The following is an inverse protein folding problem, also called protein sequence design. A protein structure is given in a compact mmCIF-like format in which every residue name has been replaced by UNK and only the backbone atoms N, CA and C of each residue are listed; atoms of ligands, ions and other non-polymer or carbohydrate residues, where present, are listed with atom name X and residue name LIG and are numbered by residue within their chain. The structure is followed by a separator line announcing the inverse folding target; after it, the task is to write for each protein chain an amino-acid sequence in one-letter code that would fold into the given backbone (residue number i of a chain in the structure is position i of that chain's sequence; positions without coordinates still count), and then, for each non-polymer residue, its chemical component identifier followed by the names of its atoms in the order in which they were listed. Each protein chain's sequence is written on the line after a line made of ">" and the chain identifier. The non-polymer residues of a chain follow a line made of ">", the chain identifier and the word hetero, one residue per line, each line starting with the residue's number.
data_IF_868224272504
#
_entry.id   IF_868224272504
#
_cell.length_a   1.000
_cell.length_b   1.000
_cell.length_c   1.000
_cell.angle_alpha   90.00
_cell.angle_beta   90.00
_cell.angle_gamma   90.00
#
_symmetry.space_group_name_H-M   'P 1'
#
loop_
_entity.id
_entity.type
_entity.pdbx_description
1 polymer ?
#
# COMPACT_ATOMS: atom_id res chain seq x y z
N UNK A 1 45.66 -14.01 4.32
CA UNK A 1 46.00 -13.51 2.94
C UNK A 1 45.36 -14.43 2.05
N UNK A 2 44.40 -13.26 1.06
CA UNK A 2 43.47 -13.60 0.58
C UNK A 2 43.01 -12.50 -0.82
N UNK A 3 43.97 -12.58 -2.03
CA UNK A 3 43.91 -11.94 -3.28
C UNK A 3 43.51 -10.32 -3.19
N UNK A 4 45.23 -10.08 -3.36
CA UNK A 4 45.06 -8.50 -3.75
C UNK A 4 44.90 -8.71 -5.37
N UNK A 5 44.28 -8.28 -5.87
CA UNK A 5 43.51 -8.38 -7.60
C UNK A 5 44.80 -7.57 -8.29
N UNK A 6 45.83 -8.48 -9.03
CA UNK A 6 46.83 -8.04 -9.41
C UNK A 6 47.13 -7.38 -10.78
N UNK A 7 45.69 -7.49 -11.29
CA UNK A 7 44.58 -7.17 -12.81
C UNK A 7 45.16 -5.55 -12.97
N UNK A 8 45.11 -4.81 -12.46
CA UNK A 8 44.70 -3.07 -12.44
C UNK A 8 45.83 -2.26 -12.89
N UNK A 9 47.03 -2.79 -12.01
CA UNK A 9 47.92 -1.98 -12.75
C UNK A 9 48.49 -2.08 -14.58
N UNK A 10 48.15 -2.77 -14.62
CA UNK A 10 48.87 -2.90 -16.51
C UNK A 10 47.91 -1.98 -17.09
N UNK A 11 46.76 -1.34 -16.64
CA UNK A 11 45.74 -0.75 -17.96
C UNK A 11 46.36 0.85 -18.34
N UNK A 12 46.64 1.36 -17.50
CA UNK A 12 47.11 3.29 -17.75
C UNK A 12 47.87 3.12 -18.41
N UNK A 13 49.12 2.42 -18.26
CA UNK A 13 50.09 2.71 -19.59
C UNK A 13 49.73 2.24 -20.87
N UNK A 14 49.30 1.10 -20.74
CA UNK A 14 48.99 0.69 -22.19
C UNK A 14 47.52 1.52 -22.72
N UNK A 15 46.76 1.89 -22.03
CA UNK A 15 45.66 2.77 -22.63
C UNK A 15 46.04 4.20 -23.27
N UNK A 16 47.18 4.81 -21.83
CA UNK A 16 47.74 6.10 -22.85
C UNK A 16 48.56 5.58 -23.82
N UNK A 17 49.44 4.55 -24.60
CA UNK A 17 50.08 4.63 -25.52
C UNK A 17 49.16 4.37 -26.60
N UNK A 18 47.76 3.61 -26.39
CA UNK A 18 46.17 3.62 -27.19
C UNK A 18 46.36 4.71 -27.53
N UNK A 19 45.91 5.77 -26.41
CA UNK A 19 45.14 6.75 -26.88
C UNK A 19 45.40 7.95 -27.31
N UNK A 20 46.94 8.16 -26.51
CA UNK A 20 47.91 9.50 -26.56
C UNK A 20 49.07 9.71 -27.55
N UNK A 21 49.55 8.15 -27.20
CA UNK A 21 51.03 8.24 -28.06
C UNK A 21 52.10 7.57 -27.49
N UNK A 22 52.78 7.01 -28.35
CA UNK A 22 54.06 6.27 -27.10
C UNK A 22 55.26 7.04 -26.56
N UNK A 23 55.08 8.23 -26.69
CA UNK A 23 56.05 9.30 -25.81
C UNK A 23 55.25 9.96 -24.72
N UNK A 24 56.45 10.23 -23.61
CA UNK A 24 56.07 11.08 -22.50
C UNK A 24 55.47 12.38 -22.90
N UNK A 25 54.48 12.90 -22.71
CA UNK A 25 54.17 14.00 -23.36
C UNK A 25 53.92 15.16 -22.10
N UNK A 26 54.52 16.61 -21.78
CA UNK A 26 54.04 17.35 -20.90
C UNK A 26 53.01 18.48 -21.36
N UNK A 27 52.09 18.67 -21.09
CA UNK A 27 50.94 19.68 -21.18
C UNK A 27 51.57 20.76 -21.15
N UNK A 28 52.76 21.32 -20.17
CA UNK A 28 52.93 22.96 -19.86
C UNK A 28 54.05 23.11 -21.52
N UNK A 29 54.74 21.99 -21.40
CA UNK A 29 56.06 21.70 -22.92
C UNK A 29 55.20 22.27 -23.68
N UNK A 30 53.84 21.47 -24.13
CA UNK A 30 53.20 20.97 -25.63
C UNK A 30 52.78 22.70 -25.42
N UNK A 31 52.16 23.40 -24.51
CA UNK A 31 51.19 24.94 -23.92
C UNK A 31 52.45 25.45 -24.90
N UNK A 32 53.50 25.59 -24.40
CA UNK A 32 54.76 26.66 -24.20
C UNK A 32 55.22 26.45 -25.60
N UNK A 33 55.41 25.19 -26.24
CA UNK A 33 55.76 25.22 -27.97
C UNK A 33 54.88 25.64 -28.91
N UNK A 34 53.24 25.33 -28.00
CA UNK A 34 52.19 25.80 -29.21
C UNK A 34 52.42 27.67 -29.75
N UNK A 35 52.60 28.20 -28.24
CA UNK A 35 52.81 29.42 -28.17
C UNK A 35 54.06 30.02 -28.86
N UNK A 36 55.13 29.07 -28.95
CA UNK A 36 56.09 30.01 -29.70
C UNK A 36 56.08 29.67 -31.12
N UNK A 37 55.54 28.53 -31.51
CA UNK A 37 54.91 28.54 -32.72
C UNK A 37 53.74 29.37 -33.68
N UNK A 38 52.94 29.85 -32.70
CA UNK A 38 52.37 30.85 -32.87
C UNK A 38 52.46 32.49 -33.32
N UNK A 39 53.60 32.77 -32.74
CA UNK A 39 54.67 34.01 -32.73
C UNK A 39 55.59 34.16 -33.65
N UNK A 40 55.76 33.14 -34.29
CA UNK A 40 56.49 32.71 -35.46
C UNK A 40 55.55 32.52 -36.63
N UNK A 41 54.35 31.93 -36.56
CA UNK A 41 53.63 32.15 -37.23
C UNK A 41 53.22 33.71 -38.03
N UNK A 42 52.81 34.01 -36.64
CA UNK A 42 52.43 35.73 -36.86
C UNK A 42 53.60 36.86 -37.46
N UNK A 43 55.03 36.62 -36.95
CA UNK A 43 55.73 37.24 -37.61
C UNK A 43 56.36 37.12 -39.04
N UNK A 44 56.24 35.63 -39.62
CA UNK A 44 56.26 35.39 -40.99
C UNK A 44 54.91 35.85 -41.94
N UNK A 45 53.97 36.06 -41.41
CA UNK A 45 52.67 36.32 -41.61
C UNK A 45 52.60 37.89 -41.60
N UNK A 46 53.08 38.88 -40.84
CA UNK A 46 53.44 40.48 -41.13
C UNK A 46 54.66 40.37 -42.36
N UNK A 47 55.51 39.80 -42.42
CA UNK A 47 56.52 39.68 -43.13
C UNK A 47 56.24 39.49 -44.43
N UNK A 48 55.67 38.57 -44.72
CA UNK A 48 54.76 37.90 -45.91
C UNK A 48 54.05 38.37 -46.67
N UNK A 49 52.88 39.47 -45.82
CA UNK A 49 51.90 40.72 -45.96
C UNK A 49 52.85 42.14 -46.54
N UNK A 50 54.34 42.28 -45.70
CA UNK A 50 54.39 43.60 -45.78
C UNK A 50 55.17 43.27 -47.41
N UNK A 51 55.56 42.06 -47.75
CA UNK A 51 56.40 41.57 -48.91
C UNK A 51 55.74 41.69 -50.23
N UNK A 52 54.42 40.99 -50.16
CA UNK A 52 53.53 40.55 -51.14
C UNK A 52 53.25 41.66 -52.01
N UNK A 53 53.40 42.64 -51.55
CA UNK A 53 52.58 44.37 -51.59
C UNK A 53 54.21 45.01 -52.88
N UNK A 54 55.16 44.73 -52.30
CA UNK A 54 56.32 45.00 -52.79
C UNK A 54 56.74 44.41 -53.85
N UNK A 55 56.90 45.71 -55.29
CA UNK A 55 57.08 45.34 -56.47
C UNK A 55 58.68 44.26 -56.66
N UNK A 56 59.70 45.25 -55.28
CA UNK A 56 60.67 44.59 -55.11
C UNK A 56 61.12 43.09 -54.78
N UNK A 57 59.98 42.53 -54.65
CA UNK A 57 60.26 41.66 -53.74
C UNK A 57 60.32 40.16 -54.72
N UNK A 58 61.43 39.49 -54.73
CA UNK A 58 61.85 37.97 -55.14
C UNK A 58 60.08 36.97 -55.13
N UNK A 59 59.45 36.65 -56.24
CA UNK A 59 58.74 35.55 -56.00
C UNK A 59 59.13 34.14 -55.43
N UNK A 60 60.27 33.98 -55.30
CA UNK A 60 61.16 33.15 -54.20
C UNK A 60 60.95 32.93 -53.10
N UNK A 61 61.37 34.62 -52.71
CA UNK A 61 61.29 35.05 -51.45
C UNK A 61 60.21 34.52 -51.20
N UNK A 62 58.49 34.92 -51.52
CA UNK A 62 57.43 35.05 -50.62
C UNK A 62 57.14 33.17 -51.30
N UNK A 63 57.30 32.68 -51.90
CA UNK A 63 57.40 31.29 -52.16
C UNK A 63 57.62 30.53 -50.33
N UNK A 64 59.26 30.87 -50.39
CA UNK A 64 60.08 30.25 -49.06
C UNK A 64 59.55 30.71 -47.31
N UNK A 65 58.68 31.96 -47.80
CA UNK A 65 57.78 32.48 -47.06
C UNK A 65 56.58 31.77 -46.69
N UNK A 66 55.88 31.53 -47.78
CA UNK A 66 55.05 30.96 -47.40
C UNK A 66 55.34 28.87 -47.28
N UNK A 67 55.92 28.69 -47.65
CA UNK A 67 56.07 27.18 -47.33
C UNK A 67 56.37 26.97 -45.94
N UNK A 68 57.72 28.15 -45.22
CA UNK A 68 57.65 27.65 -43.93
C UNK A 68 56.46 28.50 -43.13
N UNK A 69 55.24 29.07 -43.64
CA UNK A 69 54.50 29.10 -42.65
C UNK A 69 53.74 27.63 -42.98
N UNK A 70 53.30 27.03 -44.02
CA UNK A 70 52.93 26.18 -44.14
C UNK A 70 53.05 24.87 -42.93
N UNK A 71 54.55 24.70 -42.69
CA UNK A 71 55.46 23.81 -42.27
C UNK A 71 55.43 24.34 -40.87
N UNK A 72 55.03 25.76 -40.23
CA UNK A 72 55.11 25.82 -38.90
C UNK A 72 53.82 25.53 -38.61
N UNK A 73 52.61 25.49 -39.24
CA UNK A 73 51.48 25.32 -39.41
C UNK A 73 50.93 23.69 -38.76
N UNK A 74 52.05 23.13 -39.83
CA UNK A 74 51.54 21.93 -39.14
C UNK A 74 51.93 21.15 -38.19
N UNK A 75 53.16 21.76 -37.98
CA UNK A 75 53.93 21.53 -36.61
C UNK A 75 52.90 21.90 -35.28
N UNK A 76 52.22 22.79 -35.38
CA UNK A 76 51.83 23.55 -34.51
C UNK A 76 50.46 22.48 -34.16
N UNK A 77 50.10 22.20 -35.60
CA UNK A 77 48.79 21.30 -35.38
C UNK A 77 48.83 20.26 -34.94
N UNK A 78 50.07 19.87 -35.32
CA UNK A 78 50.22 18.03 -34.43
C UNK A 78 50.47 18.24 -33.24
N UNK A 79 51.08 19.55 -32.70
CA UNK A 79 50.96 19.90 -31.02
C UNK A 79 49.85 19.84 -30.34
N UNK A 80 49.42 20.68 -31.44
CA UNK A 80 47.67 20.39 -30.31
C UNK A 80 46.80 19.63 -30.77
N UNK A 81 47.05 18.55 -31.71
CA UNK A 81 46.42 17.66 -31.21
C UNK A 81 46.76 16.61 -30.23
N UNK A 82 48.49 16.90 -30.49
CA UNK A 82 48.80 15.88 -28.78
C UNK A 82 48.31 16.37 -27.63
N UNK A 83 48.44 17.60 -27.46
CA UNK A 83 47.49 18.21 -26.18
C UNK A 83 46.08 17.77 -25.59
N UNK A 84 45.76 17.88 -27.05
CA UNK A 84 44.25 17.54 -27.08
C UNK A 84 43.94 15.57 -26.74
N UNK A 85 44.81 15.16 -27.27
CA UNK A 85 44.47 13.74 -26.81
C UNK A 85 45.58 13.66 -25.56
N UNK A 86 46.32 13.84 -24.90
CA UNK A 86 46.46 14.20 -23.45
C UNK A 86 45.36 14.74 -22.66
N UNK A 87 44.51 15.71 -22.78
CA UNK A 87 43.68 15.97 -21.80
C UNK A 87 42.32 15.17 -22.03
N UNK A 88 41.91 14.94 -23.19
CA UNK A 88 41.47 13.64 -23.57
C UNK A 88 41.24 12.28 -22.53
N UNK A 89 42.84 11.73 -22.51
CA UNK A 89 43.38 10.81 -22.00
C UNK A 89 42.98 10.93 -20.04
N UNK A 90 43.33 12.12 -19.70
CA UNK A 90 43.32 12.98 -18.29
C UNK A 90 41.63 12.48 -17.86
N UNK A 91 40.78 12.75 -18.32
CA UNK A 91 39.50 13.22 -18.04
C UNK A 91 38.82 11.80 -18.40
N UNK A 92 39.52 10.87 -19.69
CA UNK A 92 39.23 9.34 -19.69
C UNK A 92 39.52 8.29 -18.46
N UNK A 93 40.74 8.77 -17.61
CA UNK A 93 41.33 7.99 -16.80
C UNK A 93 40.88 7.74 -15.71
N UNK A 94 39.65 8.76 -15.34
CA UNK A 94 38.91 8.08 -14.27
C UNK A 94 37.85 6.80 -15.04
N UNK A 95 37.67 6.07 -15.69
CA UNK A 95 37.48 5.08 -16.56
C UNK A 95 38.10 3.94 -15.73
N UNK A 96 39.46 4.02 -15.27
CA UNK A 96 39.58 3.01 -13.96
C UNK A 96 39.31 3.39 -12.79
N UNK A 97 38.32 3.81 -12.29
CA UNK A 97 37.53 3.69 -11.51
C UNK A 97 36.68 3.19 -11.12
N UNK A 98 35.81 2.04 -11.03
CA UNK A 98 34.40 1.23 -10.97
C UNK A 98 33.44 1.97 -10.04
N UNK A 99 32.60 2.09 -10.88
CA UNK A 99 31.34 2.78 -9.80
C UNK A 99 29.89 4.26 -10.78
N UNK A 100 28.99 4.36 -9.60
CA UNK A 100 28.31 5.26 -10.48
C UNK A 100 29.00 6.49 -11.18
N UNK A 101 30.29 6.79 -9.87
CA UNK A 101 30.86 8.29 -10.73
C UNK A 101 31.51 8.04 -11.79
N UNK A 102 31.43 6.50 -12.99
CA UNK A 102 32.00 6.92 -14.25
C UNK A 102 31.20 6.88 -15.29
N UNK A 103 29.62 7.20 -15.12
CA UNK A 103 28.26 7.43 -15.68
C UNK A 103 28.50 8.85 -16.03
N UNK A 104 28.32 9.48 -15.25
CA UNK A 104 28.27 11.21 -14.73
C UNK A 104 29.52 11.84 -15.71
N UNK A 105 31.30 11.06 -15.14
CA UNK A 105 32.29 11.12 -15.99
C UNK A 105 32.12 11.30 -17.66
N UNK A 106 31.60 10.17 -18.41
CA UNK A 106 31.10 9.73 -19.34
C UNK A 106 30.63 11.33 -20.51
N UNK A 107 29.76 11.52 -19.81
CA UNK A 107 28.37 12.52 -20.15
C UNK A 107 29.76 14.08 -20.06
N UNK A 108 30.62 14.32 -18.81
CA UNK A 108 31.74 15.22 -19.02
C UNK A 108 32.31 14.88 -20.27
N UNK A 109 33.28 14.19 -20.22
CA UNK A 109 34.27 13.74 -21.29
C UNK A 109 33.43 13.77 -22.41
N UNK A 110 32.79 13.24 -22.78
CA UNK A 110 31.61 13.69 -23.68
C UNK A 110 31.80 14.85 -24.47
N UNK A 111 30.87 15.82 -23.74
CA UNK A 111 31.06 16.99 -23.90
C UNK A 111 32.13 18.23 -24.06
N UNK A 112 32.87 17.65 -23.29
CA UNK A 112 34.60 18.22 -23.16
C UNK A 112 35.26 17.78 -24.83
N UNK A 113 35.45 16.44 -24.95
CA UNK A 113 35.91 16.61 -26.54
C UNK A 113 34.63 16.77 -27.51
N UNK A 114 33.32 16.87 -27.58
CA UNK A 114 33.14 17.68 -28.30
C UNK A 114 32.84 19.02 -28.55
N UNK A 115 33.30 19.76 -26.97
CA UNK A 115 34.30 21.23 -27.58
C UNK A 115 35.21 20.98 -28.00
N UNK A 116 36.37 20.26 -27.83
CA UNK A 116 37.68 20.36 -27.92
C UNK A 116 37.46 19.87 -29.13
N UNK A 117 37.06 18.98 -29.71
CA UNK A 117 36.78 18.74 -31.16
C UNK A 117 36.46 19.52 -32.21
N UNK A 118 35.36 20.71 -31.98
CA UNK A 118 35.16 22.01 -32.48
C UNK A 118 36.54 23.28 -32.12
N UNK A 119 36.94 23.40 -31.32
CA UNK A 119 38.06 24.37 -31.11
C UNK A 119 39.21 23.66 -32.10
N UNK A 120 39.25 22.42 -31.94
CA UNK A 120 40.12 21.84 -33.03
C UNK A 120 40.13 21.96 -34.68
N UNK A 121 38.55 22.04 -35.10
CA UNK A 121 38.81 22.05 -36.15
C UNK A 121 38.17 23.54 -36.82
N UNK A 122 37.98 24.56 -35.63
CA UNK A 122 38.02 25.73 -36.20
C UNK A 122 39.11 26.36 -36.39
N UNK A 123 40.65 25.91 -35.78
CA UNK A 123 41.55 26.26 -35.55
C UNK A 123 42.48 25.41 -36.51
N UNK A 124 42.36 24.41 -36.92
CA UNK A 124 42.48 23.66 -38.05
C UNK A 124 42.32 24.62 -39.91
N UNK A 125 41.10 25.29 -39.48
CA UNK A 125 40.54 26.12 -40.23
C UNK A 125 40.53 27.45 -40.91
N UNK A 126 41.36 28.08 -39.89
CA UNK A 126 41.95 29.18 -39.45
C UNK A 126 42.32 30.27 -40.49
N UNK A 127 41.15 31.02 -41.70
CA UNK A 127 41.43 31.73 -42.47
C UNK A 127 41.52 33.18 -42.20
N UNK A 128 41.46 33.54 -40.87
CA UNK A 128 41.84 34.69 -40.13
C UNK A 128 40.20 35.53 -39.56
N UNK A 129 39.05 34.33 -39.59
CA UNK A 129 38.48 34.70 -38.03
C UNK A 129 37.80 33.42 -37.65
N UNK A 130 37.52 33.58 -36.59
CA UNK A 130 36.88 32.33 -35.50
C UNK A 130 35.24 32.02 -35.96
N UNK A 131 34.74 31.50 -36.43
CA UNK A 131 32.82 31.04 -36.65
C UNK A 131 32.43 31.40 -35.21
N UNK A 132 31.58 31.95 -35.40
CA UNK A 132 30.75 32.36 -34.13
C UNK A 132 29.49 31.02 -34.27
N UNK A 133 30.19 29.86 -32.85
CA UNK A 133 29.07 29.32 -32.66
C UNK A 133 27.94 29.93 -31.58
N UNK A 134 26.52 29.62 -32.50
CA UNK A 134 25.64 30.11 -31.37
C UNK A 134 25.47 28.61 -30.14
N UNK A 135 24.72 29.74 -29.06
CA UNK A 135 24.44 28.75 -27.83
C UNK A 135 23.18 27.54 -28.71
N UNK A 136 22.65 27.79 -29.66
CA UNK A 136 21.63 26.71 -29.88
C UNK A 136 22.10 25.48 -30.81
N UNK A 137 23.38 25.53 -31.07
CA UNK A 137 24.59 24.36 -32.08
C UNK A 137 25.29 24.34 -30.64
N UNK A 138 25.60 24.31 -29.56
CA UNK A 138 26.48 23.59 -28.41
C UNK A 138 25.27 22.66 -28.03
N UNK A 139 24.78 21.40 -28.22
CA UNK A 139 24.47 20.58 -27.36
C UNK A 139 25.12 20.31 -26.17
N UNK A 140 26.15 20.52 -25.66
CA UNK A 140 26.82 20.09 -24.68
C UNK A 140 26.82 21.18 -23.49
N UNK A 141 26.49 22.28 -24.30
CA UNK A 141 26.04 23.55 -23.28
C UNK A 141 24.90 23.30 -22.40
N UNK A 142 23.89 22.80 -23.46
CA UNK A 142 22.29 22.63 -22.98
C UNK A 142 22.48 21.83 -21.71
N UNK A 143 23.32 20.65 -22.24
CA UNK A 143 23.38 19.57 -21.16
C UNK A 143 23.80 19.60 -19.75
N UNK A 144 24.66 20.92 -19.78
CA UNK A 144 25.73 20.81 -18.36
C UNK A 144 24.74 22.17 -17.83
N UNK A 145 24.14 23.34 -18.05
CA UNK A 145 22.53 23.74 -17.51
C UNK A 145 21.92 23.30 -17.09
N UNK A 146 20.98 21.98 -18.06
CA UNK A 146 20.27 21.41 -17.60
C UNK A 146 20.43 20.52 -16.09
N UNK A 147 21.59 20.36 -15.79
CA UNK A 147 21.82 19.00 -14.62
C UNK A 147 22.46 20.20 -13.36
N UNK A 148 23.09 21.80 -13.84
CA UNK A 148 23.09 22.50 -12.91
C UNK A 148 21.30 22.88 -12.26
N UNK A 149 20.34 23.03 -13.34
CA UNK A 149 19.07 23.43 -12.65
C UNK A 149 18.64 22.12 -12.32
N UNK A 150 18.77 21.29 -11.80
CA UNK A 150 18.27 19.96 -11.47
C UNK A 150 18.90 20.28 -10.16
N UNK A 151 20.08 20.44 -10.20
CA UNK A 151 21.31 20.38 -8.86
C UNK A 151 20.43 21.80 -7.99
N UNK A 152 20.12 22.33 -8.47
CA UNK A 152 19.76 23.55 -7.79
C UNK A 152 17.48 23.39 -7.37
N UNK A 153 17.05 22.78 -7.87
CA UNK A 153 15.99 22.30 -7.98
C UNK A 153 15.99 21.20 -6.53
N UNK A 154 17.05 20.22 -6.50
CA UNK A 154 16.97 19.23 -5.52
C UNK A 154 17.39 20.06 -4.16
N UNK A 155 18.63 21.08 -4.06
CA UNK A 155 18.83 21.61 -3.14
C UNK A 155 18.00 22.55 -2.79
N UNK A 156 17.09 22.97 -3.25
CA UNK A 156 16.65 23.87 -2.70
C UNK A 156 14.69 23.71 -2.48
N UNK A 157 15.06 22.40 -2.29
CA UNK A 157 13.61 21.44 -2.37
C UNK A 157 14.00 20.78 -0.89
N UNK A 158 14.99 20.29 -0.83
CA UNK A 158 15.87 19.92 0.14
C UNK A 158 15.94 20.96 1.70
N UNK A 159 16.31 22.29 1.18
CA UNK A 159 16.16 23.49 2.24
C UNK A 159 14.61 23.44 2.61
N UNK A 160 13.68 23.33 1.22
CA UNK A 160 12.13 23.89 2.32
C UNK A 160 12.38 22.35 3.28
N UNK A 161 12.35 21.57 2.81
CA UNK A 161 12.02 20.36 4.10
C UNK A 161 12.80 20.39 5.56
N UNK A 162 14.17 21.10 5.38
CA UNK A 162 14.72 21.67 6.58
C UNK A 162 14.45 22.59 7.27
N UNK A 163 13.51 23.68 6.35
CA UNK A 163 12.70 24.69 7.17
C UNK A 163 11.51 24.20 8.03
N UNK A 164 11.14 23.39 7.42
CA UNK A 164 9.37 22.85 7.59
C UNK A 164 9.56 21.94 8.86
N UNK A 165 10.56 21.29 8.61
CA UNK A 165 11.26 20.11 10.00
C UNK A 165 11.74 21.65 11.50
N UNK A 166 12.01 22.47 10.65
CA UNK A 166 13.01 23.72 12.24
C UNK A 166 11.42 23.52 12.60
N UNK A 167 10.46 24.43 11.40
CA UNK A 167 9.15 25.19 11.85
C UNK A 167 8.31 24.00 12.98
N UNK A 168 8.72 22.60 13.04
CA UNK A 168 8.18 21.90 13.91
C UNK A 168 6.65 20.94 12.88
N UNK A 169 6.73 21.61 11.58
CA UNK A 169 5.33 20.94 11.03
C UNK A 169 6.14 19.56 10.64
N UNK A 170 4.76 19.12 10.41
CA UNK A 170 4.43 17.27 10.54
C UNK A 170 5.18 17.11 8.66
N UNK A 171 5.94 15.82 8.16
CA UNK A 171 6.11 15.94 7.10
C UNK A 171 5.27 15.17 6.13
N UNK A 172 5.22 15.21 5.33
CA UNK A 172 4.55 14.43 4.36
C UNK A 172 5.34 13.81 2.66
N UNK A 173 4.64 12.86 2.70
CA UNK A 173 5.08 11.82 1.04
C UNK A 173 5.90 12.25 0.45
N UNK A 174 5.94 13.75 0.09
CA UNK A 174 6.51 14.31 -0.96
C UNK A 174 8.23 14.95 -0.16
N UNK A 175 7.89 15.57 0.96
CA UNK A 175 8.97 15.84 1.62
C UNK A 175 9.74 14.55 1.82
N UNK A 176 9.05 13.33 1.90
CA UNK A 176 10.12 12.42 1.60
C UNK A 176 11.12 12.35 0.67
N UNK A 177 10.09 12.15 -0.28
CA UNK A 177 10.11 12.47 -2.25
C UNK A 177 11.65 13.34 -2.14
N UNK A 178 11.45 14.07 -1.37
CA UNK A 178 12.90 15.47 -1.84
C UNK A 178 14.12 15.06 -0.82
N UNK A 179 14.08 14.54 -0.12
CA UNK A 179 14.88 13.73 0.76
C UNK A 179 15.74 12.63 0.18
N UNK A 180 14.44 11.82 -0.21
CA UNK A 180 15.50 10.37 -0.88
C UNK A 180 16.12 11.24 -2.39
N UNK A 181 15.80 12.53 -2.88
CA UNK A 181 16.33 12.73 -4.23
C UNK A 181 17.50 13.58 -3.75
N UNK A 182 17.49 13.86 -2.56
CA UNK A 182 19.27 14.73 -2.15
C UNK A 182 19.65 13.56 -1.51
N UNK A 183 19.50 12.77 -1.10
CA UNK A 183 20.33 11.41 -0.81
C UNK A 183 20.46 10.55 -2.09
N UNK A 184 20.24 10.55 -2.59
CA UNK A 184 20.68 9.77 -4.13
C UNK A 184 21.58 10.95 -4.81
N UNK A 185 21.30 12.23 -4.60
CA UNK A 185 22.02 13.02 -5.48
C UNK A 185 23.68 12.79 -4.69
N UNK A 186 23.63 12.66 -3.78
CA UNK A 186 24.63 13.00 -2.75
C UNK A 186 24.89 11.85 -1.67
N UNK A 187 25.38 11.24 -2.17
CA UNK A 187 25.12 9.55 -1.07
C UNK A 187 26.39 9.46 0.05
N UNK A 188 27.33 10.46 -0.35
CA UNK A 188 28.47 10.74 0.77
C UNK A 188 28.49 11.73 1.86
N UNK A 189 26.78 12.27 1.90
CA UNK A 189 26.98 13.38 2.42
C UNK A 189 25.70 12.80 3.77
N UNK A 190 26.32 12.51 5.15
CA UNK A 190 26.02 12.50 6.29
C UNK A 190 24.66 13.65 6.01
N UNK A 191 23.63 13.14 6.36
CA UNK A 191 22.15 14.02 6.75
C UNK A 191 22.20 13.74 8.63
N UNK A 192 22.14 15.04 8.84
CA UNK A 192 21.66 14.90 10.41
C UNK A 192 21.15 13.77 10.93
N UNK A 193 21.11 13.42 12.05
CA UNK A 193 20.44 12.39 13.08
C UNK A 193 19.27 13.17 12.95
N UNK A 194 18.84 14.20 13.73
CA UNK A 194 17.69 14.74 14.08
C UNK A 194 16.97 14.63 12.73
N UNK A 195 17.04 15.12 11.62
CA UNK A 195 16.46 14.52 10.13
C UNK A 195 15.90 12.83 10.14
N UNK A 196 16.77 12.51 10.43
CA UNK A 196 16.69 10.62 10.13
C UNK A 196 15.57 10.31 11.07
N UNK A 197 15.77 10.75 12.15
CA UNK A 197 14.53 10.65 12.73
C UNK A 197 13.47 10.67 13.05
N UNK A 198 13.13 11.87 12.29
CA UNK A 198 11.77 12.39 12.01
C UNK A 198 11.39 11.90 10.31
N UNK A 199 12.38 11.28 9.70
CA UNK A 199 11.96 10.32 8.55
C UNK A 199 11.38 8.91 8.96
N UNK A 200 12.05 8.43 9.68
CA UNK A 200 11.87 7.13 10.55
C UNK A 200 10.33 7.13 11.18
N UNK A 201 10.37 8.02 12.20
CA UNK A 201 9.03 8.23 12.45
C UNK A 201 7.82 8.78 11.87
N UNK A 202 7.82 9.25 10.44
CA UNK A 202 7.14 9.04 9.68
C UNK A 202 6.30 7.94 8.88
N UNK A 203 7.79 7.04 8.70
CA UNK A 203 7.52 6.15 7.89
C UNK A 203 6.72 4.95 8.68
N UNK A 204 7.19 5.01 10.13
CA UNK A 204 6.38 3.91 11.32
C UNK A 204 5.08 4.19 10.94
N UNK A 205 4.56 5.86 11.54
CA UNK A 205 3.59 6.50 11.82
C UNK A 205 2.30 5.86 10.37
N UNK A 206 2.71 6.08 9.00
CA UNK A 206 2.39 6.30 7.83
C UNK A 206 2.03 4.28 7.51
N UNK A 207 2.97 3.51 8.53
CA UNK A 207 2.76 2.23 7.79
C UNK A 207 1.40 1.85 8.68
N UNK A 208 1.87 2.06 10.24
CA UNK A 208 0.58 1.85 11.46
C UNK A 208 -0.53 2.40 10.25
N UNK A 209 -0.36 3.46 10.06
CA UNK A 209 -1.70 4.06 9.16
C UNK A 209 -2.44 3.51 8.48
N UNK A 210 -1.81 2.66 7.12
CA UNK A 210 -1.71 1.79 6.32
C UNK A 210 -2.67 0.43 6.86
N UNK A 211 -1.82 -0.15 7.70
CA UNK A 211 -2.64 -1.29 8.76
C UNK A 211 -3.58 -1.09 9.10
N UNK A 212 -3.88 -0.18 10.03
CA UNK A 212 -5.18 -0.11 10.37
C UNK A 212 -6.50 0.05 9.49
N UNK A 213 -6.03 0.82 8.27
CA UNK A 213 -7.11 1.35 6.98
C UNK A 213 -7.43 -0.06 6.43
N UNK A 214 -6.60 -0.91 6.32
CA UNK A 214 -6.69 -2.06 5.94
C UNK A 214 -7.90 -3.27 6.84
N UNK A 215 -7.26 -2.78 8.10
CA UNK A 215 -8.36 -3.74 9.30
C UNK A 215 -9.74 -3.47 9.00
N UNK A 216 -9.68 -2.00 8.93
CA UNK A 216 -11.14 -1.38 9.05
C UNK A 216 -11.71 -1.71 8.21
N UNK A 217 -10.98 -1.84 6.76
CA UNK A 217 -11.91 -2.05 5.37
C UNK A 217 -12.49 -3.09 5.26
N UNK A 218 -11.87 -4.59 5.94
CA UNK A 218 -12.11 -5.77 6.06
C UNK A 218 -13.35 -6.08 6.93
N UNK A 219 -13.34 -5.07 8.10
CA UNK A 219 -14.31 -5.04 8.91
C UNK A 219 -15.98 -4.91 8.14
N UNK A 220 -17.10 -6.16 8.56
CA UNK A 220 -18.44 -5.73 7.92
C UNK A 220 -19.06 -5.67 9.39
N UNK A 221 -19.08 -4.07 9.19
CA UNK A 221 -20.17 -3.34 10.46
C UNK A 221 -21.34 -3.76 10.52
N UNK A 222 -22.23 -3.21 9.06
CA UNK A 222 -23.67 -4.20 9.13
C UNK A 222 -23.83 -5.15 8.77
N UNK A 223 -25.16 -5.95 9.33
CA UNK A 223 -25.22 -7.30 8.74
C UNK A 223 -26.87 -7.09 9.04
N UNK A 224 -27.18 -8.56 8.72
CA UNK A 224 -28.83 -8.92 8.87
C UNK A 224 -29.22 -9.98 9.37
N UNK A 225 -30.11 -10.33 10.18
CA UNK A 225 -30.79 -11.70 10.42
C UNK A 225 -32.29 -11.53 10.25
N UNK A 226 -32.75 -12.36 8.84
CA UNK A 226 -33.64 -12.71 8.95
C UNK A 226 -34.26 -13.71 8.81
N UNK A 227 -35.31 -13.65 10.31
CA UNK A 227 -35.79 -15.25 10.14
C UNK A 227 -37.51 -15.16 10.17
N UNK A 228 -38.04 -16.53 9.79
CA UNK A 228 -39.28 -16.93 9.16
C UNK A 228 -39.08 -17.85 10.75
N UNK A 229 -40.62 -17.66 11.26
CA UNK A 229 -40.85 -18.78 12.84
C UNK A 229 -42.26 -19.28 12.51
N UNK A 230 -42.24 -20.08 13.11
CA UNK A 230 -44.12 -20.48 13.28
C UNK A 230 -43.84 -21.51 14.72
N UNK A 231 -44.59 -20.66 15.79
CA UNK A 231 -44.72 -21.46 17.25
C UNK A 231 -45.54 -21.98 17.49
N UNK A 232 -46.14 -23.31 18.18
CA UNK A 232 -47.80 -23.18 19.21
C UNK A 232 -47.13 -23.94 20.43
N UNK A 233 -47.74 -23.33 21.37
CA UNK A 233 -47.77 -23.71 22.50
C UNK A 233 -49.43 -24.23 23.06
N UNK A 234 -48.97 -25.49 23.86
CA UNK A 234 -49.90 -26.07 24.52
C UNK A 234 -49.73 -26.72 26.10
N UNK A 235 -50.73 -26.08 26.51
CA UNK A 235 -50.92 -26.22 28.09
C UNK A 235 -51.51 -27.24 28.27
N UNK A 236 -50.97 -28.36 28.89
CA UNK A 236 -51.17 -29.22 29.53
C UNK A 236 -51.41 -28.78 31.43
N UNK A 237 -52.86 -28.89 31.53
CA UNK A 237 -53.57 -28.63 32.64
C UNK A 237 -53.66 -30.28 33.89
N UNK A 238 -52.85 -30.05 34.73
CA UNK A 238 -52.95 -30.85 36.29
C UNK A 238 -54.19 -30.81 36.73
N UNK A 239 -55.07 -31.62 37.60
CA UNK A 239 -56.61 -31.56 37.83
C UNK A 239 -55.78 -30.77 39.58
N UNK A 240 -54.88 -30.61 39.49
CA UNK A 240 -54.87 -29.52 41.01
C UNK A 240 -54.24 -28.35 40.52
N UNK A 241 -54.75 -27.35 41.79
CA UNK A 241 -54.59 -25.99 41.25
C UNK A 241 -53.77 -24.94 41.91
N UNK A 242 -52.50 -25.68 41.65
CA UNK A 242 -51.03 -24.50 42.13
C UNK A 242 -50.29 -24.54 41.20
N UNK A 243 -49.49 -25.28 40.12
CA UNK A 243 -48.93 -25.52 38.97
C UNK A 243 -49.78 -26.31 37.68
N UNK A 244 -49.22 -25.62 36.63
CA UNK A 244 -49.02 -26.25 34.94
C UNK A 244 -48.14 -26.48 34.42
N UNK A 245 -48.17 -27.70 33.65
CA UNK A 245 -46.95 -28.23 32.81
C UNK A 245 -47.54 -27.16 31.48
N UNK A 246 -46.08 -27.21 30.57
CA UNK A 246 -46.91 -26.86 29.26
C UNK A 246 -45.63 -27.43 27.87
N UNK A 247 -45.84 -27.71 26.62
CA UNK A 247 -44.94 -27.91 25.95
C UNK A 247 -44.85 -27.02 24.74
N UNK A 248 -44.10 -26.03 24.42
CA UNK A 248 -43.83 -25.41 23.01
C UNK A 248 -43.03 -25.87 22.15
N UNK A 249 -43.44 -25.99 20.93
CA UNK A 249 -42.78 -26.86 20.43
C UNK A 249 -42.45 -25.03 18.71
N UNK A 250 -41.44 -24.77 18.00
CA UNK A 250 -41.20 -23.61 17.52
C UNK A 250 -40.12 -24.44 16.37
N UNK A 251 -40.76 -24.19 14.80
CA UNK A 251 -39.64 -24.16 13.86
C UNK A 251 -38.99 -22.63 13.70
N UNK A 252 -37.69 -22.20 13.35
CA UNK A 252 -37.50 -21.56 12.72
C UNK A 252 -36.53 -21.68 11.71
N UNK A 253 -36.43 -20.75 10.60
CA UNK A 253 -35.27 -20.68 9.64
C UNK A 253 -34.34 -19.36 9.58
N UNK A 254 -33.38 -18.95 9.90
CA UNK A 254 -32.60 -17.83 9.37
C UNK A 254 -31.58 -17.73 8.69
N UNK A 255 -31.38 -16.45 7.82
CA UNK A 255 -30.82 -16.18 6.84
C UNK A 255 -29.87 -14.81 7.81
N UNK A 256 -28.93 -15.25 7.64
CA UNK A 256 -28.13 -14.48 8.26
C UNK A 256 -26.79 -13.84 7.60
N UNK A 257 -26.43 -12.53 7.55
CA UNK A 257 -25.11 -12.10 7.03
C UNK A 257 -24.70 -11.59 8.52
N UNK A 258 -23.40 -12.13 9.01
CA UNK A 258 -23.26 -11.50 10.07
C UNK A 258 -22.31 -10.32 10.12
N UNK A 259 -22.73 -8.63 10.92
CA UNK A 259 -21.81 -7.84 11.03
C UNK A 259 -21.58 -7.07 12.52
N UNK A 260 -21.40 -6.44 13.21
CA UNK A 260 -20.61 -6.11 14.24
C UNK A 260 -22.56 -5.50 14.81
N UNK A 261 -22.80 -4.75 14.23
CA UNK A 261 -24.44 -4.28 14.34
C UNK A 261 -25.50 -5.15 13.41
N UNK A 262 -26.08 -5.77 13.63
CA UNK A 262 -27.13 -6.95 12.89
C UNK A 262 -28.58 -6.09 12.82
N UNK A 263 -29.14 -5.61 11.84
CA UNK A 263 -30.65 -5.66 12.05
C UNK A 263 -31.35 -6.82 11.95
N UNK A 264 -32.89 -6.72 12.57
CA UNK A 264 -32.93 -8.34 12.56
C UNK A 264 -34.62 -8.27 12.48
N UNK A 265 -35.40 -8.67 11.46
CA UNK A 265 -36.45 -9.03 11.38
C UNK A 265 -37.17 -10.12 11.44
N UNK A 266 -38.47 -10.57 12.03
CA UNK A 266 -38.76 -11.53 11.77
C UNK A 266 -40.27 -11.69 11.48
N UNK A 267 -40.82 -12.48 10.53
CA UNK A 267 -41.86 -12.98 9.72
C UNK A 267 -42.04 -11.50 8.79
N UNK A 268 -40.90 -10.99 8.58
CA UNK A 268 -41.12 -10.11 7.29
C UNK A 268 -41.15 -8.25 8.25
N UNK A 269 -41.08 -8.64 9.23
CA UNK A 269 -41.76 -7.36 10.25
C UNK A 269 -40.12 -7.04 11.14
N UNK A 270 -39.29 -5.76 11.07
CA UNK A 270 -38.38 -5.30 12.34
C UNK A 270 -38.70 -5.98 13.30
N UNK A 271 -37.75 -6.88 13.82
CA UNK A 271 -38.31 -7.32 15.06
C UNK A 271 -37.20 -6.72 16.47
N UNK A 272 -35.77 -6.03 16.10
CA UNK A 272 -34.78 -5.58 16.75
C UNK A 272 -33.79 -4.97 16.56
N UNK A 273 -32.72 -5.05 16.90
CA UNK A 273 -30.97 -4.81 16.98
C UNK A 273 -30.34 -5.66 17.37
N UNK A 274 -29.43 -6.68 17.07
CA UNK A 274 -28.36 -7.39 17.70
C UNK A 274 -26.64 -6.38 17.33
N UNK A 275 -26.44 -6.71 18.54
CA UNK A 275 -24.63 -6.64 18.63
C UNK A 275 -23.48 -7.69 18.67
N UNK A 276 -23.37 -8.03 17.98
CA UNK A 276 -22.26 -9.37 18.09
C UNK A 276 -21.09 -9.31 18.58
N UNK A 277 -20.39 -9.09 19.60
CA UNK A 277 -18.95 -9.13 20.02
C UNK A 277 -18.12 -10.44 20.35
N UNK A 278 -18.25 -11.61 19.14
CA UNK A 278 -17.62 -12.43 18.96
C UNK A 278 -18.05 -13.54 20.35
N UNK A 279 -17.67 -12.97 21.86
CA UNK A 279 -17.91 -14.02 22.41
C UNK A 279 -19.21 -13.73 23.56
N UNK A 280 -19.64 -12.75 23.41
CA UNK A 280 -21.24 -12.48 23.61
C UNK A 280 -21.37 -11.87 22.89
N UNK A 281 -23.16 -11.87 22.80
CA UNK A 281 -24.06 -10.91 21.79
C UNK A 281 -25.42 -10.29 22.48
N UNK A 282 -25.45 -9.29 22.19
CA UNK A 282 -26.24 -8.50 22.99
C UNK A 282 -27.76 -8.42 21.86
N UNK A 283 -29.22 -8.25 22.36
CA UNK A 283 -30.15 -8.11 21.60
C UNK A 283 -30.87 -7.24 21.82
N UNK A 284 -31.79 -6.18 21.22
CA UNK A 284 -32.58 -5.48 21.71
C UNK A 284 -33.74 -5.86 20.83
N UNK A 285 -35.31 -5.82 21.31
CA UNK A 285 -36.31 -6.29 20.91
C UNK A 285 -37.24 -5.05 20.68
N UNK A 286 -37.77 -4.74 19.67
CA UNK A 286 -38.67 -3.60 19.10
C UNK A 286 -39.98 -3.69 19.70
N UNK A 287 -40.93 -4.67 19.62
CA UNK A 287 -42.23 -5.46 19.97
C UNK A 287 -42.09 -5.43 20.75
N UNK A 288 -41.80 -6.41 22.15
CA UNK A 288 -41.82 -6.50 23.38
C UNK A 288 -40.48 -5.87 24.71
N UNK A 289 -39.99 -4.92 23.82
CA UNK A 289 -38.71 -4.45 24.28
C UNK A 289 -38.12 -5.37 25.29
N UNK A 290 -37.93 -6.41 24.75
CA UNK A 290 -36.74 -7.49 25.55
C UNK A 290 -35.46 -7.09 25.15
N UNK A 291 -34.36 -7.03 26.19
CA UNK A 291 -33.09 -7.03 26.09
C UNK A 291 -32.29 -8.59 26.06
N UNK A 292 -31.80 -9.13 25.34
CA UNK A 292 -31.26 -10.73 25.41
C UNK A 292 -29.81 -10.38 25.29
N UNK A 293 -29.11 -11.00 26.47
CA UNK A 293 -27.51 -11.23 26.21
C UNK A 293 -27.14 -12.83 26.51
N UNK A 294 -26.30 -13.42 25.66
CA UNK A 294 -26.14 -14.45 25.14
C UNK A 294 -24.82 -14.59 25.06
N UNK A 295 -24.25 -15.84 26.00
CA UNK A 295 -22.61 -15.53 26.40
C UNK A 295 -22.46 -16.84 26.05
N UNK A 296 -21.63 -17.64 25.14
CA UNK A 296 -21.28 -19.06 24.33
C UNK A 296 -19.84 -19.00 23.99
N UNK A 297 -19.35 -20.23 24.58
CA UNK A 297 -18.07 -20.70 24.20
C UNK A 297 -18.24 -22.10 23.30
N UNK A 298 -17.84 -22.55 22.38
CA UNK A 298 -17.58 -23.61 21.86
C UNK A 298 -16.04 -24.08 21.64
N UNK A 299 -15.57 -25.41 22.01
CA UNK A 299 -14.52 -25.81 22.36
C UNK A 299 -14.69 -27.20 21.44
N UNK A 300 -13.75 -27.81 20.28
CA UNK A 300 -13.71 -29.67 20.14
C UNK A 300 -14.98 -30.22 19.74
N UNK A 301 -16.23 -29.15 19.03
CA UNK A 301 -17.31 -29.74 18.65
C UNK A 301 -18.19 -29.17 20.19
N UNK A 302 -17.84 -29.30 20.84
CA UNK A 302 -19.30 -28.87 21.99
C UNK A 302 -19.04 -27.29 22.60
N UNK A 303 -20.30 -27.16 22.46
CA UNK A 303 -21.24 -25.68 22.99
C UNK A 303 -21.38 -25.55 24.24
N UNK A 304 -20.87 -24.73 25.00
CA UNK A 304 -22.04 -24.27 26.44
C UNK A 304 -21.88 -22.75 26.37
N UNK A 305 -23.11 -22.39 26.89
CA UNK A 305 -23.65 -20.94 26.88
C UNK A 305 -24.80 -20.93 28.00
N UNK A 306 -24.53 -19.20 28.50
CA UNK A 306 -26.00 -18.91 29.42
C UNK A 306 -26.34 -18.26 28.34
N UNK A 307 -27.65 -17.67 28.31
CA UNK A 307 -28.67 -16.97 28.16
C UNK A 307 -29.78 -16.05 29.11
N UNK A 308 -29.44 -15.06 29.48
CA UNK A 308 -29.91 -13.99 30.07
C UNK A 308 -31.00 -13.28 28.93
N UNK A 309 -32.38 -13.10 29.56
CA UNK A 309 -33.33 -12.04 29.02
C UNK A 309 -34.26 -11.25 29.79
N UNK A 310 -34.10 -9.99 29.87
CA UNK A 310 -35.34 -9.63 30.74
C UNK A 310 -35.82 -8.18 29.96
N UNK A 311 -36.95 -8.04 30.17
CA UNK A 311 -38.09 -7.55 29.17
C UNK A 311 -39.36 -6.87 29.57
N UNK A 312 -39.80 -6.15 29.49
CA UNK A 312 -41.19 -5.46 29.59
C UNK A 312 -42.31 -5.87 29.11
N UNK A 313 -42.87 -6.54 28.45
CA UNK A 313 -44.43 -6.28 27.80
C UNK A 313 -45.61 -5.70 28.66
N UNK A 314 -46.60 -4.72 27.71
CA UNK A 314 -47.96 -4.75 28.02
C UNK A 314 -48.03 -5.26 28.45
N UNK A 315 -48.80 -6.65 28.12
CA UNK A 315 -49.56 -8.07 28.16
C UNK A 315 -48.88 -8.56 29.29
N UNK A 316 -47.52 -9.07 30.10
CA UNK A 316 -46.76 -9.45 30.70
C UNK A 316 -45.86 -9.06 31.58
N UNK A 317 -45.91 -7.93 31.90
CA UNK A 317 -45.09 -6.76 32.68
C UNK A 317 -43.84 -7.55 32.22
N UNK A 318 -43.05 -7.25 33.96
CA UNK A 318 -41.63 -7.39 34.05
C UNK A 318 -41.42 -8.96 33.84
N UNK A 319 -40.59 -9.37 33.16
CA UNK A 319 -40.09 -10.87 32.84
C UNK A 319 -38.48 -10.83 32.48
N UNK A 320 -38.04 -12.19 33.69
CA UNK A 320 -36.52 -12.07 33.67
C UNK A 320 -36.16 -13.67 33.34
N UNK A 321 -35.65 -14.22 32.09
CA UNK A 321 -34.94 -15.31 32.36
C UNK A 321 -33.75 -15.79 31.97
N UNK A 322 -33.56 -17.08 32.70
CA UNK A 322 -31.92 -17.26 32.74
C UNK A 322 -31.84 -18.83 32.71
N UNK A 323 -31.20 -18.93 31.29
CA UNK A 323 -30.76 -20.38 31.38
C UNK A 323 -29.32 -21.16 31.23
N UNK A 324 -28.76 -21.95 31.22
CA UNK A 324 -27.85 -22.51 31.33
C UNK A 324 -27.80 -23.79 30.11
N UNK A 325 -27.13 -24.24 29.00
CA UNK A 325 -27.15 -25.30 28.29
C UNK A 325 -25.80 -25.38 27.50
N UNK A 326 -25.55 -26.75 27.58
CA UNK A 326 -24.86 -27.48 26.72
C UNK A 326 -25.20 -27.74 25.31
N UNK A 327 -24.53 -28.21 24.27
CA UNK A 327 -24.88 -29.23 22.78
C UNK A 327 -23.36 -29.08 22.62
N UNK A 328 -23.67 -30.82 21.65
CA UNK A 328 -23.20 -30.88 20.62
C UNK A 328 -23.32 -30.52 19.19
N UNK A 329 -22.08 -30.12 18.52
CA UNK A 329 -22.08 -29.64 16.69
C UNK A 329 -21.16 -31.42 16.07
N UNK A 330 -22.01 -31.67 15.29
CA UNK A 330 -21.74 -33.02 14.41
C UNK A 330 -22.06 -32.21 12.92
N UNK A 331 -20.16 -31.95 12.52
CA UNK A 331 -20.96 -31.55 10.90
C UNK A 331 -22.00 -30.43 11.20
N UNK A 332 -22.95 -29.85 9.92
CA UNK A 332 -23.35 -29.27 10.19
C UNK A 332 -25.03 -29.25 11.03
N UNK A 333 -24.55 -30.14 11.42
CA UNK A 333 -25.84 -30.32 12.65
C UNK A 333 -25.53 -29.63 14.30
N UNK A 334 -25.91 -29.02 14.63
CA UNK A 334 -26.35 -28.82 15.88
C UNK A 334 -27.43 -29.26 17.07
N UNK A 335 -26.87 -29.90 18.10
CA UNK A 335 -28.15 -30.23 19.24
C UNK A 335 -27.67 -29.36 20.53
N UNK A 336 -28.80 -29.13 21.10
CA UNK A 336 -28.30 -28.23 22.41
C UNK A 336 -29.46 -28.29 22.94
N UNK A 337 -29.35 -28.04 24.22
CA UNK A 337 -30.05 -28.66 25.84
C UNK A 337 -29.85 -27.26 26.69
N UNK A 338 -30.93 -26.71 26.59
CA UNK A 338 -30.84 -25.59 28.04
C UNK A 338 -31.62 -25.66 28.93
N UNK A 339 -31.44 -25.57 30.04
CA UNK A 339 -32.42 -25.40 31.74
C UNK A 339 -32.28 -24.30 31.97
N UNK A 340 -33.58 -23.75 31.91
CA UNK A 340 -34.04 -22.20 32.44
C UNK A 340 -34.65 -22.03 33.53
N UNK A 341 -34.50 -21.08 33.79
CA UNK A 341 -35.81 -20.12 34.87
C UNK A 341 -36.18 -19.20 34.93
N UNK A 342 -37.68 -19.06 34.77
CA UNK A 342 -38.33 -17.78 34.41
C UNK A 342 -38.97 -17.05 35.59
N UNK A 343 -39.05 -16.05 35.59
CA UNK A 343 -39.75 -15.31 36.80
C UNK A 343 -40.55 -14.16 35.84
N UNK A 344 -41.69 -13.97 35.65
CA UNK A 344 -42.72 -13.10 35.47
C UNK A 344 -43.42 -12.67 36.31
N UNK A 345 -44.21 -11.14 36.54
CA UNK A 345 -45.43 -10.56 37.23
C UNK A 345 -46.36 -11.19 36.43
N UNK A 346 -46.50 -11.41 35.46
CA UNK A 346 -47.59 -11.99 35.12
C UNK A 346 -47.94 -13.41 35.61
N UNK A 347 -49.75 -13.57 36.02
CA UNK A 347 -50.62 -14.03 37.18
C UNK A 347 -51.18 -15.38 36.33
N UNK A 348 -50.88 -15.24 35.12
CA UNK A 348 -51.68 -15.95 33.55
C UNK A 348 -50.79 -16.82 33.30
N UNK A 349 -49.40 -16.35 33.18
CA UNK A 349 -48.53 -17.65 32.47
C UNK A 349 -47.18 -17.96 33.85
N UNK A 350 -48.15 -17.50 34.94
CA UNK A 350 -47.33 -18.23 36.35
C UNK A 350 -46.08 -17.48 36.55
N UNK A 351 -45.52 -16.89 37.82
CA UNK A 351 -44.69 -16.23 38.37
C UNK A 351 -43.44 -16.65 38.13
N UNK A 352 -43.34 -17.76 38.52
CA UNK A 352 -42.05 -18.71 38.60
C UNK A 352 -42.34 -19.96 37.49
N UNK A 353 -40.89 -19.93 36.54
CA UNK A 353 -41.24 -21.57 35.71
C UNK A 353 -39.79 -21.67 35.77
N UNK A 354 -39.93 -23.33 35.46
CA UNK A 354 -38.50 -24.08 35.06
C UNK A 354 -38.81 -24.71 34.40
N UNK A 355 -38.02 -24.71 32.97
CA UNK A 355 -37.83 -25.00 31.78
C UNK A 355 -36.77 -26.02 31.45
N UNK A 356 -37.35 -26.84 30.34
CA UNK A 356 -35.63 -28.00 29.33
C UNK A 356 -36.34 -27.50 28.16
N UNK A 357 -35.26 -26.51 27.49
CA UNK A 357 -35.48 -26.57 25.79
C UNK A 357 -34.54 -26.91 25.00
N UNK A 358 -34.99 -28.29 24.34
CA UNK A 358 -33.93 -29.03 23.58
C UNK A 358 -34.58 -28.25 22.16
N UNK A 359 -32.90 -28.02 21.39
CA UNK A 359 -32.92 -27.44 20.02
C UNK A 359 -31.88 -28.36 19.12
N UNK A 360 -32.70 -28.40 18.27
CA UNK A 360 -32.04 -28.97 16.76
C UNK A 360 -31.54 -27.80 15.58
N UNK A 361 -30.41 -27.89 15.08
CA UNK A 361 -29.96 -26.52 13.96
C UNK A 361 -29.48 -27.76 13.10
N UNK A 362 -29.59 -27.13 12.20
CA UNK A 362 -28.79 -27.04 10.63
C UNK A 362 -28.42 -26.55 10.09
N UNK A 363 -26.97 -26.49 9.43
CA UNK A 363 -26.54 -24.74 8.86
C UNK A 363 -26.53 -25.82 7.32
N UNK A 364 -27.15 -24.84 6.24
CA UNK A 364 -26.41 -24.94 4.67
C UNK A 364 -25.80 -23.85 4.22
N UNK A 365 -24.98 -23.27 3.90
CA UNK A 365 -24.58 -22.04 3.53
C UNK A 365 -24.81 -21.10 4.42
N UNK A 366 -25.37 -19.74 4.19
CA UNK A 366 -26.16 -18.99 5.06
C UNK A 366 -27.38 -19.03 5.53
N UNK A 367 -28.08 -20.08 4.91
CA UNK A 367 -29.28 -20.71 6.15
C UNK A 367 -29.01 -21.44 6.87
N UNK A 368 -30.07 -21.38 8.43
CA UNK A 368 -29.69 -21.95 9.41
C UNK A 368 -31.46 -22.04 9.70
N UNK A 369 -31.53 -23.52 9.99
CA UNK A 369 -33.20 -24.08 9.81
C UNK A 369 -32.99 -24.84 11.22
N UNK A 370 -34.14 -24.70 12.26
CA UNK A 370 -33.78 -24.98 13.63
C UNK A 370 -35.37 -25.29 13.95
N UNK A 371 -35.24 -26.51 15.08
CA UNK A 371 -36.92 -27.24 15.45
C UNK A 371 -36.23 -26.75 17.04
N UNK A 372 -37.14 -26.49 17.81
CA UNK A 372 -36.76 -25.90 19.05
C UNK A 372 -38.07 -27.13 20.08
N UNK A 373 -37.88 -27.03 20.83
CA UNK A 373 -39.04 -27.98 21.80
C UNK A 373 -38.73 -27.87 23.04
N UNK A 374 -39.81 -27.20 24.01
CA UNK A 374 -39.95 -26.81 25.31
C UNK A 374 -40.45 -27.37 26.14
N UNK A 375 -40.21 -27.32 27.27
CA UNK A 375 -41.12 -28.48 28.37
C UNK A 375 -41.05 -27.51 29.84
N UNK A 376 -41.68 -27.28 30.13
CA UNK A 376 -41.92 -26.66 31.27
C UNK A 376 -43.19 -26.67 32.35
N UNK A 377 -42.79 -26.32 33.68
CA UNK A 377 -43.32 -26.35 34.75
C UNK A 377 -43.76 -24.93 35.52
N UNK A 378 -45.23 -24.20 35.53
CA UNK A 378 -45.30 -23.05 36.17
C UNK A 378 -46.13 -22.94 37.38
N UNK A 379 -45.78 -22.06 38.26
CA UNK A 379 -46.21 -21.80 39.42
C UNK A 379 -46.80 -20.38 39.83
N UNK A 380 -47.97 -20.33 40.30
CA UNK A 380 -48.39 -18.97 40.84
C UNK A 380 -49.88 -18.74 39.74
N UNK A 381 -50.72 -19.56 39.26
CA UNK A 381 -51.20 -19.14 38.34
C UNK A 381 -52.58 -19.13 39.14
N UNK A 382 -53.56 -17.77 38.78
CA UNK A 382 -54.86 -18.04 39.44
C UNK A 382 -56.21 -17.55 38.71
N UNK A 383 -56.46 -19.09 38.00
CA UNK A 383 -57.70 -18.57 37.49
C UNK A 383 -58.62 -19.62 38.18
N UNK A 384 -59.40 -18.90 39.29
CA UNK A 384 -60.92 -19.57 39.50
C UNK A 384 -61.74 -19.16 38.89
N UNK A 385 -62.54 -20.22 38.85
CA UNK A 385 -64.01 -20.23 37.96
C UNK A 385 -65.37 -19.50 37.94
N UNK A 386 -65.18 -19.03 36.53
CA UNK A 386 -66.80 -19.13 36.16
C UNK A 386 -66.84 -19.63 34.84
N UNK A 387 -68.13 -20.22 34.65
CA UNK A 387 -68.56 -21.08 33.46
C UNK A 387 -69.19 -20.53 32.62
N UNK A 388 -69.09 -21.91 31.17
CA UNK A 388 -70.06 -22.18 30.17
C UNK A 388 -70.78 -21.39 28.97
N UNK A 389 -70.20 -22.16 28.02
CA UNK A 389 -71.32 -21.79 26.54
C UNK A 389 -70.40 -22.52 25.33
N UNK A 390 -71.46 -23.66 25.28
CA UNK A 390 -70.56 -24.81 23.82
C UNK A 390 -70.32 -23.66 22.37
N UNK A 391 -69.83 -24.87 21.75
CA UNK A 391 -69.82 -25.19 20.55
C UNK A 391 -68.44 -26.25 20.52
N UNK A 392 -68.95 -27.66 20.79
CA UNK A 392 -68.55 -28.86 19.41
C UNK A 392 -68.48 -28.61 18.22
N UNK A 393 -67.95 -29.48 17.40
CA UNK A 393 -67.60 -30.19 16.22
C UNK A 393 -66.37 -29.70 15.21
N UNK A 394 -65.64 -29.90 14.61
CA UNK A 394 -65.31 -31.12 14.44
C UNK A 394 -64.34 -31.44 14.12
N UNK A 395 -63.61 -32.97 14.20
CA UNK A 395 -63.37 -34.12 13.30
C UNK A 395 -61.74 -33.41 12.32
N UNK A 396 -60.51 -33.71 12.61
CA UNK A 396 -59.70 -34.28 11.65
C UNK A 396 -58.25 -34.50 12.01
N UNK A 397 -58.52 -35.90 12.30
CA UNK A 397 -57.19 -36.81 12.65
C UNK A 397 -56.73 -36.76 11.11
N UNK A 398 -54.99 -37.41 10.73
CA UNK A 398 -54.29 -36.83 9.87
C UNK A 398 -54.42 -37.67 8.54
N UNK A 399 -53.86 -36.74 7.66
CA UNK A 399 -53.54 -37.24 6.16
C UNK A 399 -53.69 -35.92 5.09
N UNK A 400 -52.23 -35.73 4.23
CA UNK A 400 -52.27 -35.61 3.04
C UNK A 400 -52.33 -33.83 3.09
N UNK A 401 -51.82 -33.55 3.27
CA UNK A 401 -50.67 -32.36 2.16
C UNK A 401 -49.75 -32.30 1.77
N UNK A 402 -48.97 -32.89 0.68
CA UNK A 402 -47.17 -32.74 0.55
C UNK A 402 -47.18 -30.96 0.13
N UNK A 403 -46.49 -30.21 1.13
CA UNK A 403 -45.53 -29.33 0.56
C UNK A 403 -44.08 -29.69 0.46
N UNK A 404 -43.41 -30.16 -0.61
CA UNK A 404 -42.28 -30.42 -0.79
C UNK A 404 -41.65 -28.92 -1.06
N UNK A 405 -40.62 -28.73 -0.52
CA UNK A 405 -39.67 -27.08 -0.90
C UNK A 405 -38.75 -28.01 -1.79
N UNK A 406 -38.81 -27.10 -3.12
CA UNK A 406 -37.86 -27.97 -3.71
C UNK A 406 -36.14 -27.82 -3.31
N UNK A 407 -35.75 -28.93 -3.64
CA UNK A 407 -34.16 -28.66 -3.61
C UNK A 407 -33.59 -27.96 -5.28
N UNK A 408 -33.02 -27.06 -4.78
CA UNK A 408 -31.91 -26.39 -5.76
C UNK A 408 -30.93 -27.23 -5.66
N UNK A 409 -30.95 -27.96 -6.65
CA UNK A 409 -29.74 -29.20 -7.03
C UNK A 409 -29.80 -28.53 -8.88
N UNK A 410 -28.69 -28.35 -9.45
CA UNK A 410 -28.38 -28.16 -10.76
C UNK A 410 -29.05 -27.85 -11.56
N UNK A 411 -28.80 -26.80 -12.02
CA UNK A 411 -28.88 -26.76 -13.65
C UNK A 411 -27.41 -26.03 -14.37
N UNK A 412 -26.60 -27.07 -14.84
CA UNK A 412 -25.64 -26.78 -15.76
C UNK A 412 -25.81 -26.60 -17.11
N UNK A 413 -24.97 -25.63 -17.49
CA UNK A 413 -24.43 -26.01 -19.11
C UNK A 413 -25.98 -25.23 -20.33
N UNK A 414 -25.82 -23.75 -20.44
CA UNK A 414 -25.36 -24.04 -22.35
C UNK A 414 -24.88 -22.18 -22.09
#
# INVERSE_FOLDING_TARGET
>A
MSGGDSSFVPKLPSKYRSEVGSEDLDSAVLESEIRSLEASLHSIREMYNAMVGDESTSASTLSSLSNRMDSLTGQRNEKMDKLRKLNMFAGSSNEVFSGEGAKSMDTVVKNLTTGLNMIHGDFASFGGTFPKHSQKSLSWVKSIEGEWDKKNKIDEDYQKVLEKIKDGKELTEDDIKKIDAYKNWYPNREISPKIENKITEYKKFSEAKSKLKDSINNVQIFGYEHTMSIEQKQNIQDRYFTHSTYVKEKAKSVIEKKGFINLKTNNGKISGVGIDLKFISFEIGVEDWHINAKAEVSAFGYKGGIKTDLGFSEDHGLELDVAAGSGITKGNKTTTDYYGLKLSTDINDGILAGYNQHIESEKKGDWTTSNERESGIQIGNTWEVIAVGAAILTVVQPELAYFTMPFIGKLAGR
#
